data_IF_149342385217
#
_entry.id   IF_149342385217
#
_cell.length_a   1.000
_cell.length_b   1.000
_cell.length_c   1.000
_cell.angle_alpha   90.00
_cell.angle_beta   90.00
_cell.angle_gamma   90.00
#
_symmetry.space_group_name_H-M   'P 1'
#
loop_
_entity.id
_entity.type
_entity.pdbx_description
1 polymer ?
#
# COMPACT_ATOMS: atom_id res chain seq x y z
N UNK A 1 -7.86 0.96 -11.03
CA UNK A 1 -9.03 1.09 -10.90
C UNK A 1 -9.04 -0.64 -10.50
N UNK A 2 -8.59 -1.43 -9.20
CA UNK A 2 -8.93 -2.78 -9.41
C UNK A 2 -10.68 -3.16 -9.06
N UNK A 3 -10.94 -4.37 -9.35
CA UNK A 3 -12.33 -5.27 -8.85
C UNK A 3 -12.14 -6.92 -8.58
N UNK A 4 -12.85 -7.13 -7.45
CA UNK A 4 -12.48 -8.15 -7.12
C UNK A 4 -14.63 -8.20 -6.43
N UNK A 5 -14.44 -10.14 -6.49
CA UNK A 5 -15.74 -9.91 -6.38
C UNK A 5 -15.76 -11.02 -5.17
N UNK A 6 -16.93 -11.06 -3.79
CA UNK A 6 -17.18 -11.74 -3.13
C UNK A 6 -18.46 -12.04 -2.92
N UNK A 7 -19.25 -13.12 -2.39
CA UNK A 7 -20.56 -13.71 -2.34
C UNK A 7 -21.11 -12.76 -3.54
N UNK A 8 -20.96 -12.93 -4.71
CA UNK A 8 -21.48 -12.31 -5.74
C UNK A 8 -21.18 -10.36 -5.82
N UNK A 9 -20.94 -9.87 -4.44
CA UNK A 9 -21.08 -8.50 -4.91
C UNK A 9 -19.38 -8.54 -5.35
N UNK A 10 -19.39 -6.75 -5.64
CA UNK A 10 -18.57 -6.78 -6.88
C UNK A 10 -17.67 -5.18 -6.07
N UNK A 11 -16.40 -5.44 -5.67
CA UNK A 11 -15.94 -4.79 -5.09
C UNK A 11 -15.18 -3.82 -5.91
N UNK A 12 -15.05 -2.58 -6.05
CA UNK A 12 -14.34 -1.45 -7.00
C UNK A 12 -13.12 -0.73 -5.53
N UNK A 13 -11.79 -0.45 -5.98
CA UNK A 13 -10.78 -0.24 -5.33
C UNK A 13 -10.08 0.80 -6.20
N UNK A 14 -10.34 2.00 -5.72
CA UNK A 14 -9.65 3.20 -6.42
C UNK A 14 -9.13 4.02 -5.49
N UNK A 15 -7.69 4.19 -5.51
CA UNK A 15 -6.74 5.34 -4.29
C UNK A 15 -6.87 6.45 -4.98
N UNK A 16 -7.56 7.27 -3.92
CA UNK A 16 -7.66 8.90 -4.24
C UNK A 16 -6.51 9.47 -3.20
N UNK A 17 -6.28 11.06 -3.62
CA UNK A 17 -5.59 11.63 -3.25
C UNK A 17 -5.69 11.54 -1.32
N UNK A 18 -6.85 11.66 -1.09
CA UNK A 18 -7.20 11.28 0.28
C UNK A 18 -6.30 10.33 1.30
N UNK A 19 -6.29 9.23 0.38
CA UNK A 19 -5.51 7.72 0.62
C UNK A 19 -3.85 8.81 1.22
N UNK A 20 -3.60 8.89 0.01
CA UNK A 20 -2.18 9.59 0.22
C UNK A 20 -1.87 10.88 0.68
N UNK A 21 -3.20 11.56 1.63
CA UNK A 21 -2.71 12.27 2.37
C UNK A 21 -3.11 12.08 3.46
N UNK A 22 -3.31 10.72 4.08
CA UNK A 22 -4.51 10.25 5.34
C UNK A 22 -3.46 9.18 6.17
N UNK A 23 -2.52 8.70 5.88
CA UNK A 23 -2.13 7.40 6.27
C UNK A 23 -0.64 7.24 5.80
N UNK A 24 0.52 7.27 6.86
CA UNK A 24 1.15 5.50 6.81
C UNK A 24 1.49 5.06 6.00
N UNK A 25 0.55 4.65 5.34
CA UNK A 25 0.37 3.16 4.31
C UNK A 25 1.11 3.27 3.69
N UNK A 26 1.95 5.03 2.71
CA UNK A 26 2.76 4.87 1.97
C UNK A 26 4.46 4.94 2.54
N UNK A 27 4.14 5.48 3.85
CA UNK A 27 5.99 4.60 3.89
C UNK A 27 6.09 3.20 4.87
N UNK A 28 4.90 2.43 5.25
CA UNK A 28 4.88 1.32 4.97
C UNK A 28 5.30 0.40 3.76
N UNK A 29 4.47 0.90 3.06
CA UNK A 29 5.08 0.39 1.56
C UNK A 29 6.04 0.75 1.26
N UNK A 30 6.71 1.84 1.21
CA UNK A 30 8.17 2.24 0.76
C UNK A 30 8.98 1.22 2.04
N UNK A 31 9.08 1.18 3.13
CA UNK A 31 9.68 0.45 4.08
C UNK A 31 9.59 -1.11 3.71
N UNK A 32 8.57 -1.95 3.30
CA UNK A 32 8.91 -3.14 2.54
C UNK A 32 9.61 -2.97 1.10
N UNK A 33 9.19 -2.16 0.15
CA UNK A 33 10.01 -2.43 -1.03
C UNK A 33 11.95 -2.19 -0.74
N UNK A 34 12.01 -0.75 -0.08
CA UNK A 34 13.59 -0.68 0.00
C UNK A 34 14.12 -2.13 0.93
N UNK A 35 13.62 -2.99 1.25
CA UNK A 35 13.83 -4.37 1.90
C UNK A 35 14.62 -4.57 3.13
N UNK A 36 14.77 -2.94 3.68
CA UNK A 36 14.87 -3.01 5.20
C UNK A 36 14.53 -4.13 6.13
N UNK A 37 12.99 -4.33 6.04
CA UNK A 37 12.03 -4.56 6.84
C UNK A 37 10.96 -5.32 6.72
N UNK A 38 11.76 -6.79 5.44
CA UNK A 38 10.47 -7.84 5.41
C UNK A 38 9.94 -8.73 6.58
N UNK A 39 9.24 -8.18 7.32
CA UNK A 39 8.30 -8.20 8.20
C UNK A 39 7.39 -9.24 7.77
N UNK A 40 6.83 -10.81 7.92
CA UNK A 40 5.86 -11.00 7.30
C UNK A 40 4.48 -10.27 7.80
N UNK A 41 4.39 -10.03 9.36
CA UNK A 41 3.77 -9.43 10.16
C UNK A 41 2.92 -8.29 9.85
N UNK A 42 3.99 -6.96 9.20
CA UNK A 42 3.80 -6.20 8.52
C UNK A 42 3.24 -6.57 7.06
N UNK A 43 3.53 -7.19 5.85
CA UNK A 43 2.74 -7.73 4.67
C UNK A 43 1.49 -8.03 5.08
N UNK A 44 0.96 -9.19 6.32
CA UNK A 44 -0.39 -9.29 6.68
C UNK A 44 -0.83 -7.85 6.81
N UNK A 45 -0.69 -7.66 7.47
CA UNK A 45 -1.22 -6.19 8.18
C UNK A 45 -1.43 -4.94 7.22
N UNK A 46 -0.20 -4.71 6.27
CA UNK A 46 -0.42 -4.05 5.21
C UNK A 46 -1.90 -4.24 4.39
N UNK A 47 -1.90 -5.29 3.70
CA UNK A 47 -3.45 -6.28 2.96
C UNK A 47 -4.76 -4.86 3.15
N UNK A 48 -4.80 -5.40 4.78
CA UNK A 48 -6.82 -5.12 4.90
C UNK A 48 -6.21 -3.23 5.20
N UNK A 49 -5.23 -2.59 5.70
CA UNK A 49 -5.24 -1.18 5.65
C UNK A 49 -5.16 -0.36 4.05
N UNK A 50 -4.28 -0.98 3.01
CA UNK A 50 -4.51 -0.79 1.96
C UNK A 50 -5.99 -0.85 1.46
N UNK A 51 -6.44 -2.23 1.50
CA UNK A 51 -7.81 -2.49 0.96
C UNK A 51 -8.59 -1.38 1.44
N UNK A 52 -9.04 -1.66 2.59
CA UNK A 52 -9.40 -0.67 3.40
C UNK A 52 -9.79 0.66 2.72
N UNK A 53 -8.36 1.61 2.80
CA UNK A 53 -8.39 3.05 2.38
C UNK A 53 -8.79 3.04 1.10
N UNK A 54 -8.49 2.09 -0.33
CA UNK A 54 -9.35 1.71 -1.59
C UNK A 54 -10.20 1.66 -1.67
N UNK A 55 -11.08 1.43 -0.59
CA UNK A 55 -12.73 0.87 -0.80
C UNK A 55 -13.51 1.72 -0.03
N UNK A 56 -12.94 3.07 0.60
CA UNK A 56 -13.31 3.99 1.14
C UNK A 56 -13.92 5.05 -0.03
N UNK A 57 -12.90 5.09 -1.17
CA UNK A 57 -13.31 5.78 -2.21
C UNK A 57 -14.65 5.57 -3.08
N UNK A 58 -15.20 3.98 -3.09
CA UNK A 58 -16.16 3.47 -3.37
C UNK A 58 -17.32 3.13 -3.44
N UNK A 59 -16.65 2.28 -1.82
CA UNK A 59 -17.57 1.84 -1.14
C UNK A 59 -17.58 2.87 0.51
N UNK A 60 -17.50 4.09 0.92
CA UNK A 60 -17.48 5.03 1.75
C UNK A 60 -18.72 4.34 2.45
N UNK A 61 -20.06 4.38 2.59
CA UNK A 61 -21.48 4.00 3.32
C UNK A 61 -20.90 2.50 3.79
N UNK A 62 -20.06 1.50 3.07
CA UNK A 62 -19.55 0.20 4.17
C UNK A 62 -18.68 0.59 4.83
N UNK A 63 -17.53 1.19 4.02
CA UNK A 63 -16.11 1.55 5.10
C UNK A 63 -15.45 2.53 5.01
N UNK A 64 -16.54 3.52 4.97
CA UNK A 64 -16.13 4.72 5.35
C UNK A 64 -15.75 5.14 7.26
N UNK A 65 -15.17 5.43 7.68
CA UNK A 65 -14.71 5.75 9.26
C UNK A 65 -14.56 7.02 9.60
N UNK A 66 -14.74 7.91 10.32
CA UNK A 66 -14.01 9.22 10.57
C UNK A 66 -13.56 9.38 12.35
N UNK A 67 -13.13 8.56 12.93
CA UNK A 67 -12.60 8.13 13.88
C UNK A 67 -12.01 7.15 14.52
N UNK A 68 -10.26 7.07 15.10
CA UNK A 68 -9.52 5.99 15.04
C UNK A 68 -10.47 4.28 15.45
N UNK A 69 -11.25 4.78 16.41
CA UNK A 69 -12.20 3.73 16.96
C UNK A 69 -12.57 3.02 15.30
N UNK A 70 -13.58 4.00 14.45
CA UNK A 70 -14.65 3.49 13.45
C UNK A 70 -12.89 3.02 13.08
N UNK A 71 -11.98 3.41 12.39
CA UNK A 71 -11.20 2.88 11.32
C UNK A 71 -11.18 1.23 11.94
N UNK A 72 -10.81 0.90 13.05
CA UNK A 72 -10.69 -0.50 13.44
C UNK A 72 -11.81 -1.67 13.33
N UNK A 73 -12.80 -1.13 13.67
CA UNK A 73 -13.99 -1.86 12.80
C UNK A 73 -14.18 -2.20 11.45
N UNK A 74 -13.77 -0.72 10.92
CA UNK A 74 -13.82 -0.78 9.11
C UNK A 74 -12.71 -1.76 9.02
N UNK A 75 -11.18 -2.04 9.76
CA UNK A 75 -10.06 -2.91 9.42
C UNK A 75 -10.79 -4.48 9.63
N UNK A 76 -11.69 -4.47 10.63
CA UNK A 76 -12.48 -6.07 11.00
C UNK A 76 -12.98 -6.25 9.92
N UNK A 77 -13.95 -5.62 9.48
CA UNK A 77 -14.90 -5.99 8.28
C UNK A 77 -14.10 -5.94 7.06
N UNK A 78 -12.87 -5.59 6.82
CA UNK A 78 -11.92 -5.98 5.46
C UNK A 78 -11.17 -6.93 6.05
N UNK A 79 -10.88 -7.69 6.78
CA UNK A 79 -10.02 -8.44 7.52
C UNK A 79 -11.18 -9.87 6.94
N UNK A 80 -12.73 -9.69 7.36
CA UNK A 80 -13.66 -10.55 7.10
C UNK A 80 -13.63 -10.66 5.59
N UNK A 81 -14.05 -9.48 4.99
CA UNK A 81 -14.00 -9.53 3.34
C UNK A 81 -12.84 -10.42 3.00
N UNK A 82 -11.72 -10.85 3.23
CA UNK A 82 -10.18 -11.48 2.56
C UNK A 82 -10.16 -12.97 2.83
N UNK A 83 -11.16 -13.17 4.44
CA UNK A 83 -11.58 -14.54 5.07
C UNK A 83 -12.31 -15.17 3.48
N UNK A 84 -13.59 -13.97 3.57
CA UNK A 84 -14.44 -14.65 2.29
C UNK A 84 -14.24 -14.83 1.00
N UNK A 85 -13.00 -13.80 0.92
CA UNK A 85 -12.29 -13.84 -0.49
C UNK A 85 -11.57 -15.25 -0.71
N UNK A 86 -10.60 -15.61 -0.03
CA UNK A 86 -9.96 -16.63 -0.01
C UNK A 86 -10.87 -17.98 0.21
N UNK A 87 -11.78 -18.07 0.86
CA UNK A 87 -12.69 -19.14 0.97
C UNK A 87 -13.24 -19.82 -0.25
N UNK A 88 -13.92 -18.63 -1.03
CA UNK A 88 -14.57 -18.60 -2.48
C UNK A 88 -13.31 -18.94 -3.29
N UNK A 89 -11.72 -19.26 -3.05
CA UNK A 89 -11.00 -19.47 -3.94
C UNK A 89 -11.12 -21.08 -4.34
N UNK A 90 -11.08 -21.45 -5.30
CA UNK A 90 -11.25 -22.62 -6.20
C UNK A 90 -9.99 -23.03 -7.19
N UNK A 91 -9.38 -24.12 -7.29
CA UNK A 91 -8.01 -24.69 -7.90
C UNK A 91 -8.57 -23.73 -9.15
N UNK A 92 -9.58 -23.86 -9.61
CA UNK A 92 -9.83 -23.33 -11.10
C UNK A 92 -9.61 -22.07 -11.16
N UNK A 93 -9.85 -20.86 -9.86
CA UNK A 93 -9.84 -19.79 -9.87
C UNK A 93 -9.03 -19.29 -8.68
N UNK A 94 -7.94 -19.76 -8.11
CA UNK A 94 -7.33 -19.29 -6.67
C UNK A 94 -7.60 -17.80 -6.52
N UNK A 95 -8.21 -17.65 -5.41
CA UNK A 95 -8.25 -16.55 -4.66
C UNK A 95 -7.28 -16.37 -3.56
N UNK A 96 -6.17 -15.61 -3.60
CA UNK A 96 -5.32 -15.53 -2.56
C UNK A 96 -5.12 -13.80 -2.09
N UNK A 97 -5.16 -13.55 -0.46
CA UNK A 97 -4.59 -12.22 -0.06
C UNK A 97 -3.62 -11.46 -1.00
N UNK A 98 -2.22 -12.54 -1.64
CA UNK A 98 -1.35 -12.29 -2.10
C UNK A 98 -1.26 -11.72 -3.24
N UNK A 99 -2.18 -12.44 -3.88
CA UNK A 99 -2.42 -12.20 -5.61
C UNK A 99 -3.32 -10.92 -5.80
N UNK A 100 -4.35 -10.61 -4.30
CA UNK A 100 -4.57 -9.23 -4.33
C UNK A 100 -4.07 -8.02 -3.85
N UNK A 101 -3.32 -8.53 -2.98
CA UNK A 101 -2.23 -7.32 -2.74
C UNK A 101 -1.23 -6.83 -4.35
N UNK A 102 -1.18 -8.23 -5.07
CA UNK A 102 -0.39 -7.59 -5.86
C UNK A 102 -0.74 -6.93 -7.22
N UNK A 103 -2.26 -6.73 -7.12
CA UNK A 103 -2.73 -6.19 -8.05
C UNK A 103 -3.35 -4.88 -7.42
N UNK A 104 -3.18 -4.62 -5.98
CA UNK A 104 -3.64 -3.65 -5.90
C UNK A 104 -1.86 -2.71 -5.64
N UNK A 105 -1.27 -3.10 -4.92
CA UNK A 105 0.01 -2.62 -5.19
C UNK A 105 0.14 -2.27 -6.93
N UNK A 106 0.09 -2.97 -8.10
CA UNK A 106 0.25 -2.52 -9.48
C UNK A 106 -0.93 -1.06 -9.02
N UNK A 107 -2.62 -1.16 -8.79
CA UNK A 107 -3.05 -0.05 -8.67
C UNK A 107 -2.35 1.56 -8.56
N UNK A 108 -1.84 0.97 -7.17
CA UNK A 108 -1.53 1.96 -6.51
C UNK A 108 -0.08 2.32 -7.59
N UNK A 109 0.85 1.68 -7.90
CA UNK A 109 2.32 2.38 -8.71
C UNK A 109 0.95 2.66 -9.93
N UNK A 110 0.51 2.57 -10.87
CA UNK A 110 -0.02 3.02 -12.43
C UNK A 110 -0.86 4.16 -11.87
N UNK A 111 -0.98 4.61 -10.47
CA UNK A 111 -1.48 6.49 -10.05
C UNK A 111 -0.33 7.19 -10.53
N UNK A 112 -0.32 7.71 -11.48
CA UNK A 112 0.60 8.38 -11.77
C UNK A 112 1.10 9.81 -11.07
N UNK A 113 0.52 10.32 -9.71
CA UNK A 113 0.59 10.49 -8.97
C UNK A 113 1.81 10.14 -7.82
N UNK A 114 1.45 8.75 -7.58
CA UNK A 114 2.63 7.73 -7.11
C UNK A 114 3.50 7.45 -7.42
N UNK A 115 3.82 7.08 -8.74
CA UNK A 115 4.90 6.37 -9.81
C UNK A 115 5.78 7.94 -9.72
N UNK A 116 5.16 9.09 -10.02
CA UNK A 116 5.92 10.32 -9.86
C UNK A 116 6.48 10.80 -8.78
N UNK A 117 5.81 10.73 -7.77
CA UNK A 117 6.43 11.08 -6.35
C UNK A 117 7.77 10.12 -5.51
N UNK A 118 7.12 8.55 -6.08
CA UNK A 118 8.24 7.35 -5.69
C UNK A 118 9.48 7.46 -6.45
N UNK A 119 9.44 7.83 -7.84
CA UNK A 119 10.42 8.51 -8.30
C UNK A 119 11.26 9.59 -8.10
N UNK A 120 10.73 10.92 -7.56
CA UNK A 120 11.04 11.83 -6.92
C UNK A 120 12.25 11.05 -5.78
N UNK A 121 11.58 10.62 -4.67
CA UNK A 121 11.94 10.53 -3.74
C UNK A 121 13.20 9.50 -3.83
N UNK A 122 13.15 8.31 -5.10
CA UNK A 122 14.12 7.67 -5.45
C UNK A 122 15.58 8.24 -6.25
N UNK A 123 14.65 9.31 -6.84
CA UNK A 123 16.34 10.61 -7.26
C UNK A 123 16.89 11.46 -5.96
N UNK A 124 15.90 12.07 -5.17
CA UNK A 124 16.50 12.49 -3.91
C UNK A 124 17.48 11.58 -3.04
N UNK A 125 16.88 10.78 -2.89
CA UNK A 125 17.77 9.49 -2.16
C UNK A 125 18.81 9.14 -3.15
N UNK A 126 19.20 9.05 -3.98
CA UNK A 126 20.28 8.72 -4.84
C UNK A 126 21.27 10.20 -5.30
N UNK A 127 20.71 11.26 -5.05
CA UNK A 127 21.59 12.35 -5.16
C UNK A 127 22.06 13.04 -3.76
N UNK A 128 21.30 12.23 -2.48
CA UNK A 128 22.12 12.71 -0.97
C UNK A 128 23.14 11.59 -0.65
N UNK A 129 23.20 9.96 -1.53
CA UNK A 129 24.08 9.10 -1.16
C UNK A 129 25.08 9.71 -2.19
N UNK A 130 25.07 10.39 -3.17
CA UNK A 130 26.21 10.95 -3.69
C UNK A 130 26.89 12.43 -3.07
N UNK A 131 25.97 12.86 -2.54
CA UNK A 131 26.59 14.31 -1.83
C UNK A 131 27.50 13.78 -0.79
N UNK A 132 27.47 12.62 -0.21
CA UNK A 132 28.04 12.11 1.10
C UNK A 132 29.69 11.54 0.93
N UNK A 133 30.18 11.83 -0.81
CA UNK A 133 31.51 11.35 -1.31
C UNK A 133 32.12 12.22 -1.44
N UNK A 134 32.21 13.46 -0.56
CA UNK A 134 33.21 14.40 -0.43
C UNK A 134 35.08 13.90 -0.92
N UNK A 135 35.39 14.42 -1.65
CA UNK A 135 36.78 14.25 -1.95
C UNK A 135 37.79 14.66 -0.67
N UNK A 136 38.17 13.64 0.18
CA UNK A 136 38.94 14.51 1.34
C UNK A 136 40.63 14.85 0.77
N UNK A 137 39.82 16.13 0.49
CA UNK A 137 41.58 16.91 -0.32
C UNK A 137 42.00 17.45 1.24
N UNK A 138 43.02 16.46 1.35
CA UNK A 138 44.24 16.81 2.47
C UNK A 138 44.62 17.75 1.97
N UNK A 139 44.94 19.09 2.31
CA UNK A 139 45.95 20.15 2.13
C UNK A 139 47.25 19.51 2.63
N UNK A 140 48.19 18.87 2.04
CA UNK A 140 49.41 18.96 2.22
C UNK A 140 49.88 20.46 3.09
N UNK A 141 49.80 20.74 4.03
CA UNK A 141 50.71 21.61 5.11
C UNK A 141 52.10 21.55 4.39
N UNK A 142 52.43 22.63 4.35
CA UNK A 142 54.25 23.26 4.41
C UNK A 142 55.09 22.52 5.03
#
# INVERSE_FOLDING_TARGET
MVTFNVHGKEYKVVFGYGLLTKTDVLDKVQGITDGKERSLQKMISLLPELLLAGLQKKHKEEFGYESDSEKEAALDKVCDLLDDYEDEGTEENPKSGFDLYQLLDKELEKNGFLSGLLNAVAEAQSVEKNATKLPQDHKKKN
#
